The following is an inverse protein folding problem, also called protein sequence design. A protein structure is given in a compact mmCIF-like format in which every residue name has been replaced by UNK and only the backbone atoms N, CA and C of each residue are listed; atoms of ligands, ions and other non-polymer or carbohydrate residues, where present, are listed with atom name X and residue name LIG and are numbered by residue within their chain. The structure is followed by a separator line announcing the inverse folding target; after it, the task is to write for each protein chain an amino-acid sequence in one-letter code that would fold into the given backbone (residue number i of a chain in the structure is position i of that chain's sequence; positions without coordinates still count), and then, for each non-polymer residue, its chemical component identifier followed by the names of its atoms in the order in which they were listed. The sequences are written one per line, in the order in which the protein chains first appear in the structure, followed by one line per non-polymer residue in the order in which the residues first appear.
data_IF_922937857814
#
_entry.id   IF_922937857814
#
_cell.length_a   1.000
_cell.length_b   1.000
_cell.length_c   1.000
_cell.angle_alpha   90.00
_cell.angle_beta   90.00
_cell.angle_gamma   90.00
#
_symmetry.space_group_name_H-M   'P 1'
#
loop_
_entity.id
_entity.type
_entity.pdbx_description
1 polymer ?
#
# COMPACT_ATOMS: atom_id res chain seq x y z
N UNK A 1 -7.38 5.04 -7.96
CA UNK A 1 -5.71 4.76 -7.42
C UNK A 1 -5.18 5.88 -7.77
N UNK A 2 -4.63 6.34 -6.93
CA UNK A 2 -3.54 7.64 -7.06
C UNK A 2 -2.32 7.27 -7.40
N UNK A 3 -1.53 7.59 -8.41
CA UNK A 3 -0.28 7.31 -8.66
C UNK A 3 0.54 9.22 -8.96
N UNK A 4 2.16 8.89 -8.18
CA UNK A 4 2.29 10.68 -8.47
C UNK A 4 1.39 11.67 -8.61
N UNK A 5 0.44 11.67 -7.86
CA UNK A 5 -0.72 12.87 -7.84
C UNK A 5 -1.73 13.11 -8.83
N UNK A 6 -2.06 11.83 -9.57
CA UNK A 6 -2.88 11.59 -10.45
C UNK A 6 -4.01 10.33 -9.74
N UNK A 7 -5.08 10.83 -10.35
CA UNK A 7 -6.58 9.84 -9.88
C UNK A 7 -6.87 8.82 -11.56
N UNK A 8 -7.24 7.65 -11.00
CA UNK A 8 -7.05 6.77 -11.92
C UNK A 8 -8.33 5.32 -11.80
N UNK A 9 -9.24 5.43 -12.25
CA UNK A 9 -10.38 4.16 -12.27
C UNK A 9 -9.33 3.21 -12.90
N UNK A 10 -9.52 1.82 -11.99
CA UNK A 10 -8.65 0.53 -12.63
C UNK A 10 -10.19 -0.24 -13.03
N UNK A 11 -10.31 -1.05 -13.71
CA UNK A 11 -11.37 -2.25 -14.06
C UNK A 11 -10.68 -3.09 -14.32
N UNK A 12 -11.67 -4.23 -14.04
CA UNK A 12 -11.43 -5.64 -14.22
C UNK A 12 -10.68 -6.14 -15.86
N UNK A 13 -9.16 -6.45 -15.68
CA UNK A 13 -8.07 -6.36 -16.59
C UNK A 13 -6.92 -5.22 -17.13
N UNK A 14 -7.37 -4.70 -16.36
CA UNK A 14 -6.70 -3.16 -16.49
C UNK A 14 -5.38 -3.76 -15.49
N UNK A 15 -4.12 -2.94 -16.08
CA UNK A 15 -3.00 -2.93 -15.25
C UNK A 15 -2.60 -1.53 -15.17
N UNK A 16 -1.70 -1.08 -14.11
CA UNK A 16 -1.03 0.27 -13.73
C UNK A 16 0.87 -0.37 -13.61
N UNK A 17 1.70 0.07 -13.93
CA UNK A 17 2.81 -0.18 -13.40
C UNK A 17 2.88 1.36 -12.53
N UNK A 18 3.78 0.88 -11.01
CA UNK A 18 3.87 1.45 -10.08
C UNK A 18 5.37 1.40 -9.80
N UNK A 19 6.44 2.45 -10.69
CA UNK A 19 7.51 2.97 -10.26
C UNK A 19 8.00 3.13 -8.97
N UNK A 20 9.44 2.50 -8.78
CA UNK A 20 9.72 3.34 -7.16
C UNK A 20 9.88 4.76 -7.41
N UNK A 21 10.14 5.33 -5.94
CA UNK A 21 9.55 6.83 -5.85
C UNK A 21 8.84 7.64 -6.31
N UNK A 22 7.80 6.72 -6.29
CA UNK A 22 6.44 7.40 -7.19
C UNK A 22 5.36 7.30 -6.12
N UNK A 23 4.86 7.96 -5.03
CA UNK A 23 3.92 8.24 -4.36
C UNK A 23 2.61 7.37 -5.01
N UNK A 24 2.33 6.35 -4.41
CA UNK A 24 0.79 5.86 -4.64
C UNK A 24 -0.05 5.06 -3.63
N UNK A 25 -1.30 4.90 -3.51
CA UNK A 25 -2.62 4.34 -3.09
C UNK A 25 -3.80 4.01 -3.80
N UNK A 26 -3.92 2.83 -3.50
CA UNK A 26 -5.29 2.49 -3.78
C UNK A 26 -6.92 2.41 -2.62
N UNK A 27 -7.85 2.62 -3.18
CA UNK A 27 -8.60 1.67 -2.29
C UNK A 27 -10.11 1.46 -3.12
N UNK A 28 -10.63 0.59 -2.52
CA UNK A 28 -11.93 -0.52 -3.16
C UNK A 28 -13.14 0.72 -2.96
N UNK A 29 -13.57 1.32 -4.11
CA UNK A 29 -14.70 2.53 -3.96
C UNK A 29 -15.74 1.70 -4.48
N UNK A 30 -16.13 0.29 -4.74
CA UNK A 30 -16.97 0.18 -4.71
C UNK A 30 -17.71 -0.98 -4.01
N UNK A 31 -19.00 -1.37 -3.56
CA UNK A 31 -19.21 -2.22 -2.41
C UNK A 31 -19.36 -3.56 -2.35
N UNK A 32 -18.67 -4.06 -3.22
CA UNK A 32 -18.59 -5.51 -3.82
C UNK A 32 -16.62 -6.00 -3.75
N UNK A 33 -16.59 -7.14 -3.34
CA UNK A 33 -14.70 -7.81 -3.18
C UNK A 33 -14.30 -7.70 -4.46
N UNK A 34 -13.21 -6.29 -4.53
CA UNK A 34 -12.32 -6.72 -5.96
C UNK A 34 -11.05 -7.29 -5.21
N UNK A 35 -10.56 -7.86 -6.36
CA UNK A 35 -9.29 -8.44 -6.27
C UNK A 35 -8.50 -8.29 -7.64
N UNK A 36 -6.52 -8.30 -6.82
CA UNK A 36 -5.83 -7.64 -7.52
C UNK A 36 -4.60 -8.78 -7.26
N UNK A 37 -3.79 -8.46 -8.47
CA UNK A 37 -2.49 -9.71 -8.47
C UNK A 37 -1.81 -8.33 -8.36
N UNK A 38 -0.49 -8.21 -7.10
CA UNK A 38 0.17 -7.08 -7.62
C UNK A 38 1.19 -8.34 -7.67
N UNK A 39 2.16 -7.74 -8.48
CA UNK A 39 3.57 -8.20 -8.70
C UNK A 39 4.63 -6.97 -8.41
N UNK A 40 5.85 -7.57 -7.68
CA UNK A 40 6.85 -6.81 -7.20
C UNK A 40 8.20 -7.35 -7.53
N UNK A 41 9.00 -6.24 -7.93
CA UNK A 41 10.52 -6.84 -8.00
C UNK A 41 11.17 -5.41 -7.50
N UNK A 42 12.42 -6.27 -7.29
CA UNK A 42 12.87 -7.32 -6.53
C UNK A 42 12.04 -8.08 -5.62
N UNK A 43 12.50 -8.99 -5.40
CA UNK A 43 11.63 -9.81 -4.14
C UNK A 43 11.64 -8.94 -2.89
N UNK A 44 10.79 -9.41 -1.99
CA UNK A 44 11.32 -8.88 -0.26
C UNK A 44 9.92 -8.52 0.32
N UNK A 45 8.83 -8.26 -0.47
CA UNK A 45 7.53 -7.39 -0.02
C UNK A 45 7.13 -8.20 0.97
N UNK A 46 7.00 -9.78 0.57
CA UNK A 46 6.27 -10.71 1.78
C UNK A 46 6.77 -10.48 2.63
N UNK A 47 7.85 -10.33 3.29
CA UNK A 47 8.57 -10.07 4.98
C UNK A 47 7.66 -8.94 5.33
N UNK A 48 7.71 -7.70 4.75
CA UNK A 48 6.78 -6.85 5.02
C UNK A 48 5.34 -7.37 5.53
N UNK A 49 4.93 -7.91 4.50
CA UNK A 49 3.42 -8.58 5.46
C UNK A 49 3.42 -9.80 6.46
N UNK A 50 4.57 -10.23 6.57
CA UNK A 50 4.89 -11.41 7.29
C UNK A 50 4.96 -10.21 8.81
N UNK A 51 6.08 -8.99 9.01
CA UNK A 51 5.76 -8.49 10.08
C UNK A 51 4.73 -8.14 10.39
N UNK A 52 4.10 -7.59 9.56
CA UNK A 52 2.63 -6.96 9.87
C UNK A 52 1.46 -7.73 10.41
N UNK A 53 1.55 -9.06 9.70
CA UNK A 53 0.82 -10.14 10.67
C UNK A 53 1.41 -10.73 11.92
N UNK A 54 2.93 -10.50 12.41
CA UNK A 54 2.88 -10.08 13.67
C UNK A 54 2.22 -9.19 14.60
N UNK A 55 1.71 -8.19 14.38
CA UNK A 55 1.00 -7.05 15.35
C UNK A 55 -0.24 -8.25 15.99
N UNK A 56 -0.73 -7.70 17.06
CA UNK A 56 -1.62 -8.42 17.55
C UNK A 56 -2.89 -7.72 17.05
N UNK A 57 -3.82 -8.91 17.46
CA UNK A 57 -5.53 -8.10 17.00
C UNK A 57 -5.75 -6.29 18.23
N UNK A 58 -6.41 -6.10 16.84
CA UNK A 58 -6.94 -4.75 17.73
C UNK A 58 -6.56 -3.47 16.62
N UNK A 59 -6.94 -2.25 17.51
CA UNK A 59 -6.91 -0.94 16.58
C UNK A 59 -5.17 -0.89 16.36
N UNK A 60 -4.69 -0.91 14.99
CA UNK A 60 -3.56 -0.64 14.71
C UNK A 60 -2.64 0.84 15.31
N UNK A 61 -1.42 0.51 15.61
CA UNK A 61 -0.76 1.75 15.45
C UNK A 61 0.03 2.07 14.46
N UNK A 62 -0.22 3.60 14.05
CA UNK A 62 0.35 4.00 12.70
C UNK A 62 1.72 4.03 12.92
N UNK A 63 2.70 4.50 14.02
CA UNK A 63 4.13 4.80 15.17
C UNK A 63 4.49 3.31 14.12
N UNK A 64 3.90 2.48 15.10
CA UNK A 64 4.32 1.12 14.99
C UNK A 64 4.39 0.74 13.46
N UNK A 65 3.56 1.02 12.83
CA UNK A 65 3.22 0.35 11.47
C UNK A 65 4.65 0.91 10.23
N UNK A 66 4.43 2.51 10.88
CA UNK A 66 5.57 3.33 9.92
C UNK A 66 6.95 2.22 10.33
N UNK A 67 7.28 2.31 11.73
CA UNK A 67 8.86 1.86 11.90
C UNK A 67 8.73 0.48 10.82
N UNK A 68 8.08 -0.32 10.78
CA UNK A 68 7.81 -2.11 10.06
C UNK A 68 8.23 -1.22 8.62
N UNK A 69 7.67 0.05 8.02
CA UNK A 69 7.09 0.12 6.71
C UNK A 69 8.91 0.44 6.64
N UNK A 70 9.50 1.48 7.02
CA UNK A 70 10.94 2.29 7.25
C UNK A 70 12.18 0.71 7.23
N UNK A 71 11.55 -0.30 7.85
CA UNK A 71 12.89 -1.36 7.66
C UNK A 71 12.76 -2.11 6.45
N UNK A 72 11.82 -1.84 5.55
CA UNK A 72 10.70 -2.55 4.74
C UNK A 72 11.71 -1.32 3.50
N UNK A 73 12.49 -0.35 3.81
CA UNK A 73 12.73 0.65 2.35
C UNK A 73 10.76 1.13 2.03
N UNK A 74 9.81 1.28 2.55
CA UNK A 74 8.77 1.44 2.30
C UNK A 74 8.33 3.22 3.36
N UNK A 75 8.27 4.02 2.87
CA UNK A 75 8.00 5.71 3.33
C UNK A 75 6.63 5.88 3.48
N UNK A 76 5.88 5.89 4.62
CA UNK A 76 4.37 6.23 4.82
C UNK A 76 4.68 8.25 4.34
N UNK A 77 3.19 8.13 3.34
CA UNK A 77 3.38 9.97 2.84
C UNK A 77 2.05 9.79 3.18
N UNK A 78 1.81 10.56 4.56
CA UNK A 78 0.57 11.21 4.92
C UNK A 78 -0.13 12.63 4.29
N UNK A 79 -1.25 12.49 3.51
CA UNK A 79 -1.28 13.77 3.01
C UNK A 79 -1.68 15.32 4.37
N UNK A 80 -1.62 15.99 3.66
CA UNK A 80 -1.43 16.69 5.21
C UNK A 80 -3.05 17.10 5.78
N UNK A 81 -2.65 17.01 7.49
CA UNK A 81 -3.49 17.09 8.39
C UNK A 81 -3.79 15.46 8.41
N UNK A 82 -3.67 14.25 8.10
CA UNK A 82 -3.44 12.95 8.34
C UNK A 82 -3.28 12.52 9.69
N UNK A 83 -3.94 12.33 10.83
CA UNK A 83 -3.33 11.36 11.84
C UNK A 83 -3.52 10.16 11.95
#
# INVERSE_FOLDING_TARGET
MSLGGQEYVIEPGDYLFLPRNVVHTFRNSADVEARVISVVSPAGLEAYYQALAELPPGPKDIATIQKIMVEFGIELQLPPGGH
#
